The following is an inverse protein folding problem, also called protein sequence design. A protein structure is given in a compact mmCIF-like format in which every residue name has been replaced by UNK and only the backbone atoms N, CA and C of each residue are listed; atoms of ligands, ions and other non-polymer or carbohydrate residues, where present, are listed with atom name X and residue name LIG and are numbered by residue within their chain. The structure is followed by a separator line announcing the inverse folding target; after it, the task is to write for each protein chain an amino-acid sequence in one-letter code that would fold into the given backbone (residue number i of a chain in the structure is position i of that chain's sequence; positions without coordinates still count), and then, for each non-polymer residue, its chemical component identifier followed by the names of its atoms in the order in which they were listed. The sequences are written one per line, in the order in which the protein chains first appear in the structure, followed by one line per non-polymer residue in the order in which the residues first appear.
data_IF_637734293296
#
_entry.id   IF_637734293296
#
_cell.length_a   1.000
_cell.length_b   1.000
_cell.length_c   1.000
_cell.angle_alpha   90.00
_cell.angle_beta   90.00
_cell.angle_gamma   90.00
#
_symmetry.space_group_name_H-M   'P 1'
#
loop_
_entity.id
_entity.type
_entity.pdbx_description
1 polymer ?
#
# COMPACT_ATOMS: atom_id res chain seq x y z
N UNK A 1 1.55 36.01 -54.60
CA UNK A 1 3.32 34.98 -54.16
C UNK A 1 3.94 36.03 -53.33
N UNK A 2 4.28 35.55 -52.12
CA UNK A 2 4.55 33.98 -52.09
C UNK A 2 4.46 33.81 -50.25
N UNK A 3 3.62 32.27 -50.21
CA UNK A 3 3.96 31.77 -48.53
C UNK A 3 5.42 31.53 -48.61
N UNK A 4 6.07 32.06 -47.66
CA UNK A 4 7.45 31.14 -46.82
C UNK A 4 7.03 31.77 -45.28
N UNK A 5 6.82 30.75 -44.33
CA UNK A 5 7.69 30.20 -43.01
C UNK A 5 6.59 29.79 -42.54
N UNK A 6 6.53 28.84 -42.68
CA UNK A 6 6.13 27.26 -42.14
C UNK A 6 7.00 25.96 -41.16
N UNK A 7 6.73 25.79 -40.38
CA UNK A 7 7.47 24.43 -40.21
C UNK A 7 9.22 24.55 -39.51
N UNK A 8 9.11 24.76 -38.30
CA UNK A 8 10.17 24.11 -37.55
C UNK A 8 9.33 23.75 -36.63
N UNK A 9 8.61 22.06 -36.60
CA UNK A 9 8.01 21.58 -35.83
C UNK A 9 8.34 20.33 -35.45
N UNK A 10 9.77 20.04 -34.81
CA UNK A 10 10.32 18.82 -34.92
C UNK A 10 9.63 18.29 -33.62
N UNK A 11 9.13 17.17 -33.99
CA UNK A 11 8.39 16.24 -33.22
C UNK A 11 9.27 15.59 -32.37
N UNK A 12 9.62 15.97 -31.07
CA UNK A 12 10.42 15.35 -29.93
C UNK A 12 9.46 14.43 -29.19
N UNK A 13 8.88 13.37 -30.16
CA UNK A 13 8.31 12.54 -29.39
C UNK A 13 9.27 11.81 -28.00
N UNK A 14 9.59 12.04 -27.19
CA UNK A 14 10.47 11.21 -26.28
C UNK A 14 9.71 9.71 -26.46
N UNK A 15 10.06 8.62 -26.57
CA UNK A 15 9.39 7.16 -26.72
C UNK A 15 10.00 6.93 -24.88
N UNK A 16 9.53 7.73 -23.85
CA UNK A 16 9.25 6.92 -22.77
C UNK A 16 8.63 5.80 -22.95
N UNK A 17 9.49 4.36 -23.32
CA UNK A 17 9.00 3.23 -22.89
C UNK A 17 8.52 3.20 -21.46
N UNK A 18 7.01 1.90 -21.33
CA UNK A 18 6.10 1.73 -20.13
C UNK A 18 7.44 1.71 -19.16
N UNK A 19 7.31 2.20 -18.07
CA UNK A 19 8.12 2.04 -17.16
C UNK A 19 7.45 0.88 -16.27
N UNK A 20 8.11 -0.36 -16.33
CA UNK A 20 7.74 -1.31 -15.27
C UNK A 20 7.48 -1.12 -13.97
N UNK A 21 6.24 -0.58 -13.11
CA UNK A 21 6.08 -0.45 -11.79
C UNK A 21 6.52 -2.01 -11.28
N UNK A 22 7.44 -1.75 -10.44
CA UNK A 22 7.69 -2.91 -9.27
C UNK A 22 7.52 -2.69 -8.35
N UNK A 23 6.74 -3.70 -7.59
CA UNK A 23 5.69 -3.88 -6.48
C UNK A 23 6.66 -4.99 -5.35
N UNK A 24 7.40 -4.45 -4.61
CA UNK A 24 8.15 -5.61 -3.33
C UNK A 24 7.62 -5.27 -2.40
N UNK A 25 6.46 -6.46 -1.77
CA UNK A 25 5.89 -6.51 -0.28
C UNK A 25 6.80 -7.30 0.21
N UNK A 26 7.51 -6.65 1.78
CA UNK A 26 8.06 -6.90 2.81
C UNK A 26 6.84 -7.92 3.73
N UNK A 27 6.46 -9.27 3.60
CA UNK A 27 5.85 -10.11 4.17
C UNK A 27 6.86 -10.79 5.43
N UNK A 28 6.25 -10.49 6.53
CA UNK A 28 7.04 -11.48 7.45
C UNK A 28 7.15 -12.89 7.01
N UNK A 29 8.35 -13.60 7.76
CA UNK A 29 8.38 -15.05 7.51
C UNK A 29 7.35 -16.04 8.04
N UNK A 30 6.48 -15.35 8.81
CA UNK A 30 5.31 -16.40 9.91
C UNK A 30 4.17 -15.98 9.07
N UNK A 31 4.35 -14.85 8.23
CA UNK A 31 2.86 -14.74 7.12
C UNK A 31 1.36 -14.42 8.15
N UNK A 32 1.61 -13.88 9.57
CA UNK A 32 1.08 -13.37 10.19
C UNK A 32 -0.62 -12.97 9.67
N UNK A 33 -1.98 -13.84 9.93
CA UNK A 33 -2.79 -13.42 9.30
C UNK A 33 -4.08 -13.66 10.66
N UNK A 34 -5.16 -12.74 9.81
CA UNK A 34 -6.13 -12.39 10.68
C UNK A 34 -7.01 -14.05 10.60
N UNK A 35 -8.05 -14.14 11.83
CA UNK A 35 -8.74 -15.39 11.55
C UNK A 35 -10.32 -15.19 10.74
N UNK A 36 -10.22 -14.73 9.53
CA UNK A 36 -10.81 -14.47 8.43
C UNK A 36 -10.77 -15.26 7.72
N UNK A 37 -11.94 -15.19 6.92
CA UNK A 37 -11.91 -16.39 5.37
C UNK A 37 -12.84 -15.85 4.63
N UNK A 38 -12.95 -15.67 3.61
CA UNK A 38 -14.30 -15.32 2.30
C UNK A 38 -15.18 -15.49 2.45
N UNK A 39 -15.72 -16.21 3.07
CA UNK A 39 -17.00 -16.34 3.65
C UNK A 39 -17.23 -15.73 4.85
N UNK A 40 -16.57 -15.54 5.87
CA UNK A 40 -16.45 -14.43 6.95
C UNK A 40 -15.05 -13.51 6.71
N UNK A 41 -15.42 -12.57 6.03
CA UNK A 41 -14.46 -11.63 5.81
C UNK A 41 -13.71 -10.55 6.90
N UNK A 42 -15.17 -10.33 7.41
CA UNK A 42 -15.08 -9.27 8.55
C UNK A 42 -14.12 -8.97 9.58
N UNK A 43 -13.73 -8.14 9.52
CA UNK A 43 -13.18 -8.01 11.02
C UNK A 43 -14.02 -6.34 11.95
N UNK A 44 -13.87 -6.92 13.21
CA UNK A 44 -14.60 -5.70 13.80
C UNK A 44 -13.86 -4.91 14.78
N UNK A 45 -13.05 -3.61 14.29
CA UNK A 45 -12.78 -2.80 15.55
C UNK A 45 -13.65 -2.13 16.98
N UNK A 46 -13.30 -2.43 17.89
CA UNK A 46 -13.98 -1.84 18.95
C UNK A 46 -13.02 0.01 19.26
N UNK A 47 -13.88 0.64 19.55
CA UNK A 47 -13.39 2.16 19.59
C UNK A 47 -13.95 2.40 21.04
N UNK A 48 -13.22 3.11 21.86
CA UNK A 48 -14.03 3.63 23.20
C UNK A 48 -14.70 5.23 22.65
N UNK A 49 -14.90 5.70 21.98
CA UNK A 49 -15.65 6.63 21.72
C UNK A 49 -14.93 8.03 21.96
N UNK A 50 -13.32 7.74 22.56
CA UNK A 50 -12.28 9.35 22.81
C UNK A 50 -12.01 9.57 21.03
N UNK A 51 -11.38 10.86 21.89
CA UNK A 51 -10.72 11.62 20.49
C UNK A 51 -9.87 12.33 20.95
N UNK A 52 -8.19 12.17 21.19
CA UNK A 52 -7.39 13.49 20.56
C UNK A 52 -8.05 14.59 20.64
N UNK A 53 -8.23 15.57 20.75
CA UNK A 53 -7.59 16.95 20.09
C UNK A 53 -7.11 17.10 18.99
N UNK A 54 -7.82 17.28 17.98
CA UNK A 54 -7.64 17.43 16.91
C UNK A 54 -7.49 18.84 16.13
N UNK A 55 -6.55 19.27 15.30
CA UNK A 55 -6.13 20.38 14.75
C UNK A 55 -6.41 20.33 13.21
N UNK A 56 -6.65 21.52 12.46
CA UNK A 56 -6.40 21.20 10.80
C UNK A 56 -7.45 20.51 10.00
N UNK A 57 -8.53 20.06 11.34
CA UNK A 57 -9.88 19.82 10.48
C UNK A 57 -10.11 20.34 9.21
N UNK A 58 -10.08 21.51 8.52
CA UNK A 58 -10.42 21.98 7.39
C UNK A 58 -9.79 20.91 6.32
N UNK A 59 -8.32 20.33 6.60
CA UNK A 59 -7.63 19.89 5.46
C UNK A 59 -7.62 18.53 4.97
N UNK A 60 -8.97 17.86 6.01
CA UNK A 60 -9.37 16.90 5.38
C UNK A 60 -11.16 16.34 5.11
N UNK A 61 -11.44 15.43 3.66
CA UNK A 61 -12.81 15.61 3.94
C UNK A 61 -13.14 17.12 2.97
N UNK A 62 -12.52 17.54 2.85
CA UNK A 62 -12.86 19.20 1.58
C UNK A 62 -13.45 19.52 2.63
N UNK A 63 -12.89 19.88 3.83
CA UNK A 63 -13.03 20.74 5.00
C UNK A 63 -14.77 20.58 5.48
N UNK A 64 -15.65 19.68 5.02
CA UNK A 64 -17.00 19.42 4.97
C UNK A 64 -17.19 18.84 7.18
N UNK A 65 -15.90 18.99 7.59
CA UNK A 65 -15.80 18.31 9.20
C UNK A 65 -15.16 19.36 9.86
N UNK A 66 -14.98 20.52 9.48
CA UNK A 66 -14.03 21.97 10.07
C UNK A 66 -14.79 22.30 11.36
N UNK A 67 -16.19 22.10 11.76
CA UNK A 67 -16.55 22.45 12.69
C UNK A 67 -17.02 21.65 13.15
N UNK A 68 -16.98 20.45 13.37
CA UNK A 68 -17.53 19.42 13.93
C UNK A 68 -17.04 18.90 15.26
N UNK A 69 -17.35 18.34 16.15
CA UNK A 69 -16.21 17.86 17.07
C UNK A 69 -15.23 16.60 16.80
N UNK A 70 -14.59 16.82 17.88
CA UNK A 70 -13.29 15.85 17.73
C UNK A 70 -13.82 14.09 17.60
N UNK A 71 -14.81 13.81 18.71
CA UNK A 71 -15.35 12.70 18.14
C UNK A 71 -15.78 12.35 17.33
N UNK A 72 -16.39 13.25 16.57
CA UNK A 72 -17.47 12.92 14.87
C UNK A 72 -16.66 12.82 14.17
N UNK A 73 -15.35 13.59 14.31
CA UNK A 73 -14.39 13.88 13.28
C UNK A 73 -13.52 12.60 13.47
N UNK A 74 -13.33 12.24 14.37
CA UNK A 74 -12.56 10.79 14.60
C UNK A 74 -13.41 9.49 14.41
N UNK A 75 -14.50 9.38 14.42
CA UNK A 75 -15.50 8.60 13.75
C UNK A 75 -15.53 8.32 12.44
N UNK A 76 -15.36 9.16 11.48
CA UNK A 76 -15.03 9.95 10.53
C UNK A 76 -13.78 9.58 10.05
N UNK A 77 -12.69 9.35 10.62
CA UNK A 77 -11.58 8.83 10.46
C UNK A 77 -10.97 7.84 9.89
N UNK A 78 -11.49 7.06 11.63
CA UNK A 78 -11.78 5.83 11.24
C UNK A 78 -12.41 4.72 10.48
N UNK A 79 -13.70 5.13 9.77
CA UNK A 79 -14.12 4.74 8.60
C UNK A 79 -13.58 5.15 7.61
N UNK A 80 -13.02 5.89 7.26
CA UNK A 80 -11.86 6.94 5.97
C UNK A 80 -10.89 5.54 5.87
N UNK A 81 -10.17 5.58 7.32
CA UNK A 81 -9.01 4.60 7.23
C UNK A 81 -9.16 3.22 6.77
N UNK A 82 -10.18 2.67 7.24
CA UNK A 82 -10.62 1.21 7.21
C UNK A 82 -11.22 1.20 5.54
N UNK A 83 -11.96 1.89 4.87
CA UNK A 83 -12.61 2.56 3.42
C UNK A 83 -10.93 2.08 2.75
N UNK A 84 -10.08 2.91 2.92
CA UNK A 84 -8.78 2.53 2.38
C UNK A 84 -8.60 1.07 1.82
N UNK A 85 -8.59 0.34 3.03
CA UNK A 85 -7.87 -1.35 3.18
C UNK A 85 -9.21 -1.69 2.78
N UNK A 86 -10.49 -1.57 2.61
CA UNK A 86 -11.74 -2.31 2.39
C UNK A 86 -11.69 -2.11 0.22
N UNK A 87 -11.18 -0.86 -0.04
CA UNK A 87 -11.51 -0.83 -1.64
C UNK A 87 -10.40 -1.38 -2.51
N UNK A 88 -9.36 -2.08 -1.92
CA UNK A 88 -8.60 -3.42 -3.00
C UNK A 88 -9.52 -4.37 -2.89
N UNK A 89 -9.86 -4.52 -4.35
CA UNK A 89 -10.71 -5.30 -4.88
C UNK A 89 -9.76 -6.51 -5.19
N UNK A 90 -8.91 -6.61 -4.75
CA UNK A 90 -7.97 -8.09 -4.93
C UNK A 90 -7.98 -8.76 -3.47
N UNK A 91 -8.54 -8.07 -2.63
CA UNK A 91 -8.43 -8.59 -1.56
C UNK A 91 -9.50 -8.82 -0.63
N UNK A 92 -10.39 -9.93 -0.02
CA UNK A 92 -11.67 -10.16 0.25
C UNK A 92 -11.45 -9.63 2.14
N UNK A 93 -10.87 -8.92 2.72
CA UNK A 93 -10.57 -8.52 4.12
C UNK A 93 -11.81 -7.59 3.71
N UNK A 94 -12.48 -7.52 4.76
CA UNK A 94 -13.15 -6.07 5.50
C UNK A 94 -13.23 -5.78 6.90
N UNK A 95 -12.90 -4.42 6.73
CA UNK A 95 -12.67 -3.69 8.38
C UNK A 95 -14.32 -2.91 8.49
N UNK A 96 -14.79 -3.36 9.60
CA UNK A 96 -15.72 -1.86 10.63
C UNK A 96 -15.10 -1.54 12.16
N UNK A 97 -16.00 -0.59 12.33
CA UNK A 97 -15.58 0.03 13.67
C UNK A 97 -16.74 -0.12 14.26
N UNK A 98 -16.83 -0.02 15.44
CA UNK A 98 -18.21 -0.12 16.42
C UNK A 98 -17.81 0.78 17.54
N UNK A 99 -18.35 1.46 18.25
CA UNK A 99 -18.87 1.79 19.16
C UNK A 99 -18.39 1.47 20.37
N UNK A 100 -17.77 0.98 21.39
CA UNK A 100 -17.66 0.27 22.54
C UNK A 100 -17.01 0.84 23.61
N UNK A 101 -17.78 1.83 24.43
CA UNK A 101 -17.08 2.94 25.61
C UNK A 101 -16.34 2.17 26.70
N UNK A 102 -17.07 0.70 26.86
CA UNK A 102 -15.24 -0.18 27.79
C UNK A 102 -14.70 -0.78 26.65
N UNK A 103 -14.22 -0.45 25.26
CA UNK A 103 -12.61 -1.29 25.14
C UNK A 103 -11.79 -0.52 25.81
N UNK A 104 -10.85 -1.45 26.11
CA UNK A 104 -9.44 -0.86 26.80
C UNK A 104 -8.52 -2.03 26.18
N UNK A 105 -7.04 -1.41 25.69
CA UNK A 105 -5.89 -2.03 25.25
C UNK A 105 -5.74 -3.52 26.39
N UNK A 106 -5.98 -4.40 25.87
CA UNK A 106 -5.54 -5.57 26.66
C UNK A 106 -5.48 -6.59 25.70
N UNK A 107 -4.07 -7.42 25.38
CA UNK A 107 -3.72 -7.98 24.56
C UNK A 107 -4.21 -9.70 25.46
N UNK A 108 -4.92 -10.17 26.11
CA UNK A 108 -5.37 -11.44 26.36
C UNK A 108 -7.22 -11.13 26.07
N UNK A 109 -7.57 -10.13 25.84
CA UNK A 109 -9.36 -10.57 25.48
C UNK A 109 -9.63 -10.66 24.39
N UNK A 110 -9.18 -10.94 23.20
CA UNK A 110 -9.34 -11.42 22.06
C UNK A 110 -9.94 -10.08 20.98
N UNK A 111 -10.30 -9.07 21.52
CA UNK A 111 -10.81 -7.77 21.05
C UNK A 111 -9.86 -6.66 20.50
N UNK A 112 -10.07 -6.81 18.84
CA UNK A 112 -9.07 -5.84 18.16
C UNK A 112 -9.90 -3.87 18.45
N UNK A 113 -8.90 -3.60 19.69
CA UNK A 113 -9.34 -2.34 20.17
C UNK A 113 -8.55 -1.63 19.49
N UNK A 114 -9.09 -0.02 19.48
CA UNK A 114 -9.00 1.00 19.57
C UNK A 114 -9.58 2.05 20.54
N UNK A 115 -8.41 2.69 21.19
CA UNK A 115 -8.57 3.28 22.08
C UNK A 115 -7.38 4.89 22.34
N UNK A 116 -8.34 5.35 22.72
CA UNK A 116 -7.70 6.89 22.95
C UNK A 116 -7.07 6.92 24.47
N UNK A 117 -5.61 7.23 24.94
CA UNK A 117 -5.25 6.95 26.20
C UNK A 117 -3.81 8.29 26.27
N UNK A 118 -2.89 7.96 27.26
CA UNK A 118 -1.88 8.89 26.99
C UNK A 118 -0.94 8.01 26.78
N UNK A 119 0.00 7.87 26.14
CA UNK A 119 1.31 7.39 25.63
C UNK A 119 2.41 8.15 26.30
N UNK A 120 3.65 6.82 26.57
CA UNK A 120 4.93 7.41 27.06
C UNK A 120 5.92 8.25 26.06
N UNK A 121 5.62 8.09 25.06
CA UNK A 121 5.94 8.98 23.88
C UNK A 121 4.89 10.24 23.52
N UNK A 122 5.47 11.45 23.60
CA UNK A 122 4.88 12.51 23.09
C UNK A 122 4.47 12.84 21.78
N UNK A 123 5.81 12.14 20.49
CA UNK A 123 5.70 11.96 18.98
C UNK A 123 4.92 10.69 18.36
N UNK A 124 4.00 10.20 19.29
CA UNK A 124 3.59 8.83 18.55
C UNK A 124 1.79 9.24 18.88
N UNK A 125 1.52 9.71 16.84
CA UNK A 125 -0.10 9.74 17.21
C UNK A 125 -0.82 8.38 17.64
N UNK A 126 -0.36 7.44 16.99
CA UNK A 126 -1.26 5.75 17.57
C UNK A 126 0.31 5.32 17.03
N UNK A 127 -0.46 3.96 17.80
CA UNK A 127 0.67 2.14 17.51
C UNK A 127 -0.40 1.02 17.87
N UNK A 128 -0.05 0.41 16.66
CA UNK A 128 -0.76 -1.06 17.22
C UNK A 128 0.10 -2.04 17.39
N UNK A 129 -1.09 -2.66 18.03
CA UNK A 129 -0.02 -4.12 18.87
C UNK A 129 -0.48 -5.49 18.90
N UNK A 130 -0.06 -5.73 17.70
CA UNK A 130 -0.65 -7.21 16.97
C UNK A 130 0.13 -8.09 18.23
N UNK A 131 -1.22 -9.01 18.60
CA UNK A 131 -0.98 -10.43 19.39
C UNK A 131 -1.10 -11.63 18.43
N UNK A 132 -0.07 -12.39 18.58
CA UNK A 132 -0.01 -13.66 18.03
C UNK A 132 0.16 -14.57 18.34
N UNK A 133 -0.85 -15.65 17.98
CA UNK A 133 -0.87 -17.25 18.79
C UNK A 133 -0.91 -17.81 17.45
N UNK A 134 -0.06 -19.20 18.05
CA UNK A 134 0.52 -20.02 17.28
C UNK A 134 -0.90 -20.87 16.59
N UNK A 135 -0.87 -21.01 15.51
CA UNK A 135 -1.98 -22.51 14.81
C UNK A 135 -2.12 -23.05 15.70
N UNK A 136 -0.60 -23.94 16.57
CA UNK A 136 -1.12 -24.94 17.42
C UNK A 136 -0.42 -24.95 18.50
N UNK A 137 -1.04 -24.89 19.51
CA UNK A 137 -0.66 -24.64 21.30
C UNK A 137 0.74 -25.74 21.60
N UNK A 138 0.96 -26.44 20.79
CA UNK A 138 2.00 -27.51 20.93
C UNK A 138 3.48 -26.91 20.16
N UNK A 139 3.28 -25.33 18.97
CA UNK A 139 4.37 -25.31 18.48
C UNK A 139 5.09 -24.74 19.34
N UNK A 140 6.70 -24.56 18.71
CA UNK A 140 7.77 -23.50 19.74
C UNK A 140 7.03 -22.11 19.28
N UNK A 141 7.06 -21.26 20.21
CA UNK A 141 7.20 -19.94 19.80
C UNK A 141 8.13 -19.45 19.02
N UNK A 142 9.50 -20.39 18.17
CA UNK A 142 10.32 -20.48 17.30
C UNK A 142 9.43 -20.54 15.93
N UNK A 143 8.86 -21.20 16.02
CA UNK A 143 8.19 -22.10 14.52
C UNK A 143 7.39 -20.67 14.07
N UNK A 144 8.08 -20.38 12.80
CA UNK A 144 7.97 -19.52 11.83
C UNK A 144 6.67 -19.49 11.19
N UNK A 145 5.68 -20.53 10.96
CA UNK A 145 4.86 -20.71 9.87
C UNK A 145 3.44 -20.86 10.61
N UNK A 146 2.17 -20.22 10.31
CA UNK A 146 0.98 -20.45 10.84
C UNK A 146 0.45 -19.54 12.33
N UNK A 147 1.18 -17.95 12.03
CA UNK A 147 0.86 -17.38 13.40
C UNK A 147 -0.52 -16.48 12.63
N UNK A 148 -1.64 -16.69 13.73
CA UNK A 148 -3.04 -16.23 13.89
C UNK A 148 -2.87 -15.05 14.68
N UNK A 149 -2.81 -13.55 13.94
CA UNK A 149 -3.72 -12.44 14.68
C UNK A 149 -4.58 -12.69 15.47
N UNK A 150 -4.54 -12.67 16.22
CA UNK A 150 -5.87 -13.09 17.22
C UNK A 150 -6.42 -11.77 17.61
N UNK A 151 -5.40 -10.60 18.26
CA UNK A 151 -6.11 -9.41 18.65
C UNK A 151 -4.84 -8.41 17.91
N UNK A 152 -5.46 -7.34 18.28
CA UNK A 152 -4.41 -6.06 17.73
C UNK A 152 -5.39 -4.51 18.61
N UNK A 153 -4.18 -4.17 19.37
CA UNK A 153 -4.82 -3.08 19.89
C UNK A 153 -4.19 -1.88 18.73
N UNK A 154 -5.02 -0.74 18.59
CA UNK A 154 -4.43 0.47 18.38
C UNK A 154 -4.22 1.06 19.64
N UNK A 155 -3.22 1.73 20.25
CA UNK A 155 -3.35 2.85 21.15
C UNK A 155 -3.11 4.11 19.97
N UNK A 156 -4.28 5.48 20.83
CA UNK A 156 -3.78 6.58 19.79
C UNK A 156 -3.40 7.96 21.12
N UNK A 157 -2.29 8.31 20.78
CA UNK A 157 -2.01 9.18 21.97
C UNK A 157 -3.06 10.10 22.25
N UNK A 158 -3.15 10.72 23.18
CA UNK A 158 -4.10 11.49 24.37
C UNK A 158 -3.69 13.12 23.19
N UNK A 159 -2.35 13.23 22.88
CA UNK A 159 -2.11 14.32 22.62
C UNK A 159 -2.56 15.15 21.26
N UNK A 160 -2.29 16.50 21.26
CA UNK A 160 -3.14 16.79 20.25
C UNK A 160 -2.41 16.69 18.50
N UNK A 161 -3.02 16.62 17.68
CA UNK A 161 -2.73 15.82 16.50
C UNK A 161 -3.30 16.84 15.30
N UNK A 162 -2.94 16.83 13.80
CA UNK A 162 -3.13 16.94 12.75
C UNK A 162 -4.11 15.96 11.87
N UNK A 163 -5.89 16.52 12.00
CA UNK A 163 -6.71 15.37 11.41
C UNK A 163 -6.22 14.45 10.66
N UNK A 164 -5.61 15.30 9.54
CA UNK A 164 -4.80 14.82 8.18
C UNK A 164 -3.71 13.71 8.58
N UNK A 165 -2.59 14.48 9.81
CA UNK A 165 -1.33 13.58 9.96
C UNK A 165 -2.30 11.66 10.76
N UNK A 166 -3.22 12.09 11.75
CA UNK A 166 -3.89 11.29 12.29
C UNK A 166 -4.71 10.07 11.56
N UNK A 167 -5.42 10.20 10.75
CA UNK A 167 -5.87 9.68 9.47
C UNK A 167 -4.43 8.66 8.83
N UNK A 168 -3.39 9.21 8.61
CA UNK A 168 -2.54 8.51 7.83
C UNK A 168 -1.53 7.57 9.02
N UNK A 169 -1.60 7.96 10.20
CA UNK A 169 -1.29 7.30 11.02
C UNK A 169 -2.30 5.94 10.92
N UNK A 170 -3.18 5.96 11.24
CA UNK A 170 -4.25 4.97 11.40
C UNK A 170 -4.50 4.03 10.37
N UNK A 171 -4.88 4.63 9.11
CA UNK A 171 -4.25 3.56 7.55
C UNK A 171 -2.86 2.83 8.15
N UNK A 172 -2.37 3.56 8.24
CA UNK A 172 -1.29 3.15 8.56
C UNK A 172 -0.43 1.75 9.65
N UNK A 173 -1.38 1.86 10.80
CA UNK A 173 -1.43 1.10 12.11
C UNK A 173 -2.90 0.13 11.38
N UNK A 174 -3.42 0.10 10.90
CA UNK A 174 -4.51 -1.39 10.30
C UNK A 174 -3.81 -1.88 9.57
N UNK A 175 -2.46 -1.61 8.57
CA UNK A 175 -1.69 -2.58 8.30
C UNK A 175 -1.05 -3.07 9.01
N UNK A 176 -0.70 -2.88 9.95
CA UNK A 176 0.04 -3.42 11.24
C UNK A 176 -0.89 -4.81 11.42
N UNK A 177 -1.69 -4.43 12.02
CA UNK A 177 -3.12 -5.36 12.39
C UNK A 177 -3.77 -6.35 11.57
N UNK A 178 -3.15 -6.07 10.03
CA UNK A 178 -3.44 -7.25 9.06
C UNK A 178 -1.98 -8.21 8.52
N UNK A 179 -1.14 -8.06 9.36
CA UNK A 179 0.46 -8.61 9.51
C UNK A 179 1.16 -7.87 8.62
N UNK A 180 0.52 -6.85 8.06
CA UNK A 180 2.12 -6.16 6.95
C UNK A 180 3.30 -5.75 7.72
N UNK A 181 3.96 -5.66 7.51
CA UNK A 181 5.47 -4.89 8.08
C UNK A 181 6.13 -3.83 7.02
N UNK A 182 6.83 -2.83 7.80
CA UNK A 182 6.81 -1.77 6.97
C UNK A 182 8.41 -2.23 5.72
N UNK A 183 7.89 -1.29 4.38
CA UNK A 183 8.66 -1.96 3.74
C UNK A 183 9.97 -0.79 3.26
N UNK A 184 10.94 -1.43 3.01
CA UNK A 184 12.48 -0.59 3.24
C UNK A 184 12.33 0.11 1.54
N UNK A 185 11.82 -0.71 0.69
CA UNK A 185 12.05 0.52 -0.57
C UNK A 185 10.73 1.29 -1.28
N UNK A 186 9.96 1.43 -0.78
CA UNK A 186 9.19 2.17 -1.43
C UNK A 186 8.64 3.16 -0.47
N UNK A 187 8.81 4.37 -0.80
CA UNK A 187 8.13 5.66 -0.06
C UNK A 187 7.08 6.21 0.35
N UNK A 188 6.16 5.95 -0.81
CA UNK A 188 5.20 6.08 -1.47
C UNK A 188 4.05 5.16 -0.90
N UNK A 189 4.88 3.60 0.09
CA UNK A 189 3.58 2.79 0.52
C UNK A 189 3.59 3.37 1.97
N UNK A 190 2.32 3.71 2.23
CA UNK A 190 1.68 3.61 3.43
C UNK A 190 2.39 3.26 4.73
N UNK A 191 2.91 2.19 4.65
CA UNK A 191 3.59 1.29 5.37
C UNK A 191 5.17 1.47 5.39
N UNK A 192 5.48 2.84 5.10
CA UNK A 192 6.84 2.73 4.90
C UNK A 192 7.20 3.83 5.99
N UNK A 193 8.20 3.43 6.47
CA UNK A 193 8.80 4.13 7.94
C UNK A 193 9.47 5.85 7.54
N UNK A 194 9.72 6.11 5.97
CA UNK A 194 9.70 7.14 5.76
C UNK A 194 8.56 7.42 4.51
N UNK A 195 7.75 7.26 4.86
CA UNK A 195 6.70 7.58 4.13
C UNK A 195 6.23 9.17 3.58
N UNK A 196 7.19 9.23 2.03
CA UNK A 196 7.05 11.22 2.34
C UNK A 196 5.35 11.53 1.40
N UNK A 197 4.72 10.48 1.20
CA UNK A 197 3.41 11.03 1.34
C UNK A 197 2.27 11.93 1.77
N UNK A 198 1.87 13.13 1.53
CA UNK A 198 1.10 13.41 2.43
C UNK A 198 -0.37 13.07 2.72
N UNK A 199 -0.48 12.33 1.84
CA UNK A 199 -2.01 11.48 1.71
C UNK A 199 -2.01 10.02 2.69
N UNK A 200 -2.82 9.97 2.93
CA UNK A 200 -3.45 8.26 3.36
C UNK A 200 -3.69 7.12 2.70
N UNK A 201 -3.45 7.31 1.13
CA UNK A 201 -3.26 6.39 -0.10
C UNK A 201 -2.62 5.43 0.42
N UNK A 202 -3.15 4.00 -0.19
CA UNK A 202 -2.33 2.81 0.02
C UNK A 202 -1.43 2.93 -1.21
N UNK A 203 -0.25 2.70 -1.27
CA UNK A 203 0.69 2.44 -2.28
C UNK A 203 0.58 1.46 -2.78
N UNK A 204 0.95 1.18 -3.97
CA UNK A 204 0.99 -0.42 -5.17
C UNK A 204 1.70 -1.64 -4.33
N UNK A 205 2.75 -1.44 -3.33
CA UNK A 205 3.10 -2.57 -2.11
C UNK A 205 2.33 -3.01 -0.88
N UNK A 206 1.66 -1.96 -0.59
CA UNK A 206 0.48 -1.93 0.08
C UNK A 206 -0.65 -2.87 -0.16
N UNK A 207 -0.90 -2.46 -1.33
CA UNK A 207 -2.10 -3.07 -2.02
C UNK A 207 -2.10 -4.56 -2.16
N UNK A 208 -0.54 -4.74 -2.64
CA UNK A 208 -0.27 -6.16 -3.32
C UNK A 208 0.04 -7.00 -2.17
N UNK A 209 0.17 -6.50 -0.80
CA UNK A 209 0.85 -6.81 0.42
C UNK A 209 -0.89 -7.51 0.87
N UNK A 210 -1.75 -6.63 1.07
CA UNK A 210 -3.09 -7.37 1.63
C UNK A 210 -3.92 -8.00 0.77
N UNK A 211 -3.93 -8.25 -0.62
CA UNK A 211 -3.60 -9.06 -1.50
C UNK A 211 -3.50 -10.23 -1.71
N UNK A 212 -1.77 -10.96 -1.12
CA UNK A 212 -1.18 -11.74 -1.08
C UNK A 212 -1.93 -12.33 0.22
N UNK A 213 -2.12 -11.65 1.49
CA UNK A 213 -2.23 -11.99 2.74
C UNK A 213 -3.83 -12.83 2.74
N UNK A 214 -4.86 -11.96 1.91
CA UNK A 214 -6.25 -12.24 1.96
C UNK A 214 -6.91 -11.82 0.50
N UNK A 215 -6.42 -13.17 -0.56
CA UNK A 215 -6.57 -13.08 -1.69
C UNK A 215 -8.29 -13.16 -2.31
N UNK A 216 -8.83 -12.13 -2.88
CA UNK A 216 -10.15 -12.77 -3.09
C UNK A 216 -10.52 -13.76 -4.48
N UNK A 217 -11.03 -14.56 -3.88
CA UNK A 217 -11.23 -15.94 -4.64
C UNK A 217 -11.40 -15.22 -6.04
N UNK A 218 -11.21 -16.05 -6.81
CA UNK A 218 -11.11 -16.23 -8.55
C UNK A 218 -10.56 -14.75 -9.41
N UNK A 219 -10.02 -13.93 -8.42
CA UNK A 219 -8.94 -12.82 -8.98
C UNK A 219 -7.37 -13.44 -8.60
N UNK A 220 -7.31 -13.41 -7.40
CA UNK A 220 -6.04 -14.44 -7.15
C UNK A 220 -5.58 -15.67 -7.67
N UNK A 221 -6.87 -16.30 -8.63
CA UNK A 221 -6.61 -17.69 -9.45
C UNK A 221 -5.78 -17.11 -10.71
N UNK A 222 -6.20 -16.17 -11.25
CA UNK A 222 -5.95 -15.58 -12.65
C UNK A 222 -4.42 -14.89 -12.22
N UNK A 223 -3.91 -14.63 -11.39
CA UNK A 223 -2.80 -14.01 -10.60
C UNK A 223 -1.64 -14.97 -10.50
N UNK A 224 -1.78 -16.20 -10.58
CA UNK A 224 -1.03 -17.62 -9.65
C UNK A 224 0.39 -17.34 -10.40
N UNK A 225 0.92 -16.61 -11.14
CA UNK A 225 2.47 -16.00 -11.85
C UNK A 225 3.12 -14.85 -11.27
N UNK A 226 2.49 -13.86 -10.44
CA UNK A 226 3.02 -12.43 -9.72
C UNK A 226 3.98 -13.36 -8.80
N UNK A 227 3.79 -14.00 -7.95
CA UNK A 227 4.19 -14.38 -6.98
C UNK A 227 5.66 -15.04 -7.33
N UNK A 228 6.09 -15.36 -8.28
CA UNK A 228 7.37 -15.76 -8.77
C UNK A 228 8.41 -14.80 -9.02
N UNK A 229 9.46 -14.50 -8.05
CA UNK A 229 10.42 -13.63 -8.09
C UNK A 229 10.72 -13.53 -9.49
N UNK A 230 10.29 -13.06 -10.93
CA UNK A 230 10.77 -13.91 -12.03
C UNK A 230 10.75 -12.07 -12.68
N UNK A 231 11.56 -11.59 -13.73
CA UNK A 231 10.94 -10.45 -14.19
C UNK A 231 9.89 -11.36 -15.17
N UNK A 232 9.09 -10.32 -15.29
CA UNK A 232 7.45 -10.21 -16.48
C UNK A 232 8.65 -9.93 -17.98
N UNK A 233 9.04 -10.97 -18.43
CA UNK A 233 9.55 -10.65 -20.05
C UNK A 233 8.04 -10.46 -20.47
N UNK A 234 7.82 -9.27 -20.93
CA UNK A 234 6.23 -9.16 -21.81
C UNK A 234 6.63 -10.19 -22.89
N UNK A 235 5.64 -11.00 -22.94
CA UNK A 235 5.73 -11.65 -23.90
C UNK A 235 4.40 -11.39 -24.77
N UNK A 236 4.86 -10.43 -26.08
CA UNK A 236 3.98 -9.88 -26.81
C UNK A 236 3.01 -10.76 -27.57
N UNK A 237 1.56 -11.15 -27.27
CA UNK A 237 1.20 -12.32 -27.69
C UNK A 237 0.28 -12.16 -29.00
N UNK A 238 1.00 -10.82 -29.92
CA UNK A 238 0.83 -10.70 -31.32
C UNK A 238 1.91 -11.07 -31.85
N UNK A 239 2.42 -12.36 -32.07
CA UNK A 239 3.54 -12.84 -33.22
C UNK A 239 2.48 -14.19 -33.46
N UNK A 240 1.59 -14.92 -34.38
CA UNK A 240 1.22 -15.42 -34.37
C UNK A 240 1.89 -16.58 -36.14
N UNK A 241 3.14 -15.64 -36.07
CA UNK A 241 4.72 -16.45 -37.01
C UNK A 241 5.58 -17.14 -36.63
N UNK A 242 5.99 -17.07 -35.38
CA UNK A 242 6.99 -17.87 -34.79
C UNK A 242 7.59 -19.20 -35.49
N UNK A 243 7.57 -19.58 -36.89
CA UNK A 243 8.29 -20.14 -37.58
C UNK A 243 9.09 -19.50 -38.62
N UNK A 244 10.88 -19.53 -38.04
CA UNK A 244 11.73 -19.42 -39.19
C UNK A 244 12.05 -17.66 -39.36
N UNK A 245 13.19 -17.63 -39.19
CA UNK A 245 13.75 -15.86 -39.65
C UNK A 245 14.90 -15.49 -38.88
N UNK A 246 16.24 -16.56 -39.44
CA UNK A 246 16.99 -15.43 -39.52
C UNK A 246 17.12 -13.60 -39.45
N UNK A 247 17.78 -13.16 -38.59
CA UNK A 247 17.58 -11.51 -38.60
C UNK A 247 18.55 -10.45 -38.00
N UNK A 248 19.90 -11.51 -38.70
CA UNK A 248 21.27 -10.62 -38.71
C UNK A 248 20.63 -9.04 -39.65
N UNK A 249 21.46 -8.03 -39.63
CA UNK A 249 22.34 -7.26 -38.34
C UNK A 249 21.68 -5.54 -38.67
N UNK A 250 20.52 -5.33 -38.03
CA UNK A 250 20.17 -3.97 -38.31
C UNK A 250 20.88 -2.99 -37.09
N UNK A 251 21.69 -3.55 -36.61
CA UNK A 251 22.81 -2.52 -35.68
C UNK A 251 24.08 -1.89 -36.65
N UNK A 252 24.02 -2.44 -37.87
CA UNK A 252 25.16 -2.21 -38.63
C UNK A 252 25.13 -1.30 -39.45
N UNK A 253 23.71 -0.81 -39.86
CA UNK A 253 23.09 0.06 -40.72
C UNK A 253 23.25 1.75 -40.14
N UNK A 254 23.17 2.09 -38.90
CA UNK A 254 23.25 3.19 -38.21
C UNK A 254 24.64 3.71 -37.97
N UNK A 255 25.51 3.12 -37.63
CA UNK A 255 26.63 3.13 -37.93
C UNK A 255 27.55 3.52 -39.13
N UNK A 256 27.23 3.24 -40.22
CA UNK A 256 27.80 3.76 -41.67
C UNK A 256 27.89 5.38 -41.58
N UNK A 257 26.99 6.11 -41.30
CA UNK A 257 27.11 7.43 -41.69
C UNK A 257 28.60 8.44 -40.71
N UNK A 258 28.39 7.77 -39.63
CA UNK A 258 29.66 8.43 -38.31
C UNK A 258 31.05 8.09 -38.98
N UNK A 259 31.09 7.01 -40.11
CA UNK A 259 32.64 6.57 -40.24
C UNK A 259 33.00 7.42 -41.69
N UNK A 260 32.13 7.83 -42.65
CA UNK A 260 31.94 8.24 -43.63
C UNK A 260 32.22 9.90 -43.77
N UNK A 261 31.96 10.46 -42.80
CA UNK A 261 32.03 12.39 -42.41
C UNK A 261 33.41 12.49 -41.99
N UNK A 262 34.46 12.68 -42.48
CA UNK A 262 35.59 13.93 -42.31
C UNK A 262 36.67 13.73 -42.94
N UNK A 263 36.16 13.87 -44.66
CA UNK A 263 38.07 14.56 -45.38
C UNK A 263 37.24 15.40 -45.71
N UNK A 264 37.85 16.96 -45.48
CA UNK A 264 37.84 18.22 -46.10
C UNK A 264 39.72 18.03 -46.36
N UNK A 265 39.67 18.59 -47.66
CA UNK A 265 40.84 18.95 -47.73
C UNK A 265 41.55 19.92 -47.58
N UNK A 266 42.33 20.58 -47.69
CA UNK A 266 42.84 21.47 -47.27
C UNK A 266 44.40 21.57 -48.77
N UNK A 267 43.88 22.46 -49.60
CA UNK A 267 45.08 22.83 -50.82
C UNK A 267 45.51 21.75 -51.84
#
# INVERSE_FOLDING_TARGET
MNFRSLAIGLILSLVLGPQSLKAFVHISPSKPHLPVSPNNPTITFQWNGSAPVLSDKGDVFDGIYADSSDTELMEVLLKAAMGKWNEVESAYLNFEVVLNKNAVTNSEDEIYAIVVEDQDSQTVAAAALPSFQSSNPDDSPLKKNGHIIYDCDISVSTNAVSAKYLLKTLTHELGHCVGLGHPHSDYNSIMSYANSSDTAELGLDDKAGISFLYPEPGVSQKVKYMTSCGVLALRSDDDPRAEGGYRWPTLFLLLLPLLLGFRKQFL
#
